data_IF_988814993399
#
_entry.id   IF_988814993399
#
_cell.length_a   1.000
_cell.length_b   1.000
_cell.length_c   1.000
_cell.angle_alpha   90.00
_cell.angle_beta   90.00
_cell.angle_gamma   90.00
#
_symmetry.space_group_name_H-M   'P 1'
#
loop_
_entity.id
_entity.type
_entity.pdbx_description
1 polymer ?
#
# COMPACT_ATOMS: atom_id res chain seq x y z
N UNK A 1 -3.54 9.67 16.31
CA UNK A 1 -1.68 9.05 16.14
C UNK A 1 -1.63 9.27 14.92
N UNK A 2 -0.90 10.37 14.31
CA UNK A 2 -0.27 10.67 12.75
C UNK A 2 0.65 9.71 12.92
N UNK A 3 0.17 8.88 11.61
CA UNK A 3 1.79 8.17 10.89
C UNK A 3 3.06 8.97 11.04
N UNK A 4 3.40 9.73 11.78
CA UNK A 4 4.86 9.97 11.06
C UNK A 4 5.67 9.08 10.74
N UNK A 5 6.20 9.13 9.30
CA UNK A 5 6.99 8.75 8.88
C UNK A 5 6.57 7.77 7.89
N UNK A 6 5.35 7.21 7.66
CA UNK A 6 5.18 6.25 6.75
C UNK A 6 4.75 6.95 4.94
N UNK A 7 6.51 7.20 4.76
CA UNK A 7 6.65 8.00 3.43
C UNK A 7 6.15 6.93 1.95
N UNK A 8 6.28 5.41 2.85
CA UNK A 8 6.75 4.08 1.95
C UNK A 8 6.12 2.83 2.41
N UNK A 9 4.70 2.26 1.85
CA UNK A 9 4.05 1.29 2.19
C UNK A 9 4.48 -0.01 1.19
N UNK A 10 4.58 -1.05 1.90
CA UNK A 10 5.05 -2.48 0.70
C UNK A 10 4.52 -3.46 1.10
N UNK A 11 3.55 -3.55 0.22
CA UNK A 11 2.55 -5.16 0.57
C UNK A 11 3.23 -6.35 -0.18
N UNK A 12 2.77 -7.50 0.51
CA UNK A 12 2.76 -8.50 0.16
C UNK A 12 1.67 -9.33 0.32
N UNK A 13 1.93 -10.34 -0.81
CA UNK A 13 0.79 -11.03 -1.41
C UNK A 13 -0.77 -9.73 -2.18
N UNK A 14 0.15 -8.50 -2.62
CA UNK A 14 -0.58 -7.32 -3.10
C UNK A 14 -1.98 -7.69 -4.15
N UNK A 15 -1.58 -8.89 -4.98
CA UNK A 15 -2.93 -9.54 -5.89
C UNK A 15 -3.77 -9.93 -5.45
N UNK A 16 -3.67 -10.12 -4.31
CA UNK A 16 -5.11 -10.37 -3.46
C UNK A 16 -6.19 -9.28 -4.00
N UNK A 17 -7.58 -9.46 -3.89
CA UNK A 17 -8.29 -8.18 -4.43
C UNK A 17 -8.78 -7.28 -3.06
N UNK A 18 -8.27 -7.53 -1.68
CA UNK A 18 -8.66 -7.39 -0.78
C UNK A 18 -7.09 -6.14 -0.52
N UNK A 19 -6.11 -6.63 -0.95
CA UNK A 19 -4.95 -5.75 -0.56
C UNK A 19 -4.68 -4.91 -1.76
N UNK A 20 -5.14 -5.13 -2.92
CA UNK A 20 -5.01 -4.47 -4.00
C UNK A 20 -6.11 -3.24 -3.84
N UNK A 21 -7.21 -3.36 -3.41
CA UNK A 21 -8.31 -2.37 -3.29
C UNK A 21 -7.21 -0.97 -1.87
N UNK A 22 -6.85 -1.89 -1.11
CA UNK A 22 -6.00 -1.10 -0.02
C UNK A 22 -4.86 -0.04 -0.82
N UNK A 23 -4.14 -0.57 -1.59
CA UNK A 23 -3.49 -0.27 -2.18
C UNK A 23 -3.20 0.68 -2.96
N UNK A 24 -4.41 0.80 -3.41
CA UNK A 24 -5.10 1.76 -4.61
C UNK A 24 -5.34 2.94 -3.59
N UNK A 25 -5.95 2.82 -2.97
CA UNK A 25 -6.87 3.47 -1.71
C UNK A 25 -5.25 5.05 -1.12
N UNK A 26 -3.94 3.80 -0.87
CA UNK A 26 -2.81 4.67 -0.29
C UNK A 26 -2.31 5.27 -1.17
N UNK A 27 -1.91 5.02 -3.00
CA UNK A 27 -1.64 5.28 -3.95
C UNK A 27 -2.67 6.62 -4.25
N UNK A 28 -3.84 6.88 -4.11
CA UNK A 28 -4.49 7.94 -4.53
C UNK A 28 -4.67 9.01 -3.30
N UNK A 29 -4.64 8.84 -2.30
CA UNK A 29 -4.00 9.37 -1.34
C UNK A 29 -2.00 10.20 -1.01
N UNK A 30 -1.57 9.98 -2.56
CA UNK A 30 0.12 10.26 -2.67
C UNK A 30 1.04 9.27 -1.99
N UNK A 31 0.33 8.29 -1.28
CA UNK A 31 1.89 7.23 -0.51
C UNK A 31 2.84 7.10 -1.73
N UNK A 32 3.79 6.45 -1.27
CA UNK A 32 4.41 5.86 -2.51
C UNK A 32 4.45 4.27 -2.03
N UNK A 33 4.22 3.20 -2.89
CA UNK A 33 3.71 1.66 -2.42
C UNK A 33 4.53 1.08 -3.30
N UNK A 34 4.46 -0.32 -2.83
CA UNK A 34 4.94 -1.14 -3.50
C UNK A 34 4.53 -2.50 -3.42
N UNK A 35 4.96 -3.48 -3.72
CA UNK A 35 4.75 -4.98 -3.27
C UNK A 35 5.24 -5.70 -3.94
N UNK A 36 4.95 -7.40 -3.30
CA UNK A 36 5.31 -8.44 -3.93
C UNK A 36 3.96 -9.21 -3.95
N UNK A 37 4.18 -10.50 -4.53
CA UNK A 37 3.26 -11.29 -4.45
C UNK A 37 4.06 -13.00 -5.55
N UNK A 38 3.25 -14.10 -5.68
CA UNK A 38 3.78 -15.32 -6.29
C UNK A 38 3.93 -15.13 -7.26
#
# INVERSE_FOLDING_TARGET
MEAKGLQHVHFVAVGGAGMSGIAQILLAQGYRVSGSDA
#
